data_IF_228599606554
#
_entry.id   IF_228599606554
#
_cell.length_a   1.000
_cell.length_b   1.000
_cell.length_c   1.000
_cell.angle_alpha   90.00
_cell.angle_beta   90.00
_cell.angle_gamma   90.00
#
_symmetry.space_group_name_H-M   'P 1'
#
loop_
_entity.id
_entity.type
_entity.pdbx_description
1 polymer ?
#
# COMPACT_ATOMS: atom_id res chain seq x y z
N UNK A 1 -10.33 -4.29 -3.96
CA UNK A 1 -10.12 -5.79 -3.71
C UNK A 1 -9.73 -6.70 -4.32
N UNK A 2 -8.50 -7.26 -3.85
CA UNK A 2 -7.90 -8.18 -5.00
C UNK A 2 -7.68 -7.08 -6.19
N UNK A 3 -6.79 -5.44 -6.08
CA UNK A 3 -6.37 -5.37 -6.71
C UNK A 3 -5.03 -5.54 -7.13
N UNK A 4 -4.31 -5.52 -8.12
CA UNK A 4 -2.82 -5.38 -8.43
C UNK A 4 -2.37 -3.81 -8.62
N UNK A 5 -1.36 -3.93 -8.60
CA UNK A 5 -0.55 -2.68 -8.60
C UNK A 5 -1.05 -1.76 -10.39
N UNK A 6 -0.51 -3.11 -11.13
CA UNK A 6 -1.19 -2.67 -12.70
C UNK A 6 -2.84 -1.89 -12.65
N UNK A 7 -3.64 -2.56 -11.78
CA UNK A 7 -5.06 -2.19 -11.88
C UNK A 7 -5.10 -1.11 -10.90
N UNK A 8 -3.87 -0.18 -10.08
CA UNK A 8 -4.46 1.04 -9.45
C UNK A 8 -3.76 1.84 -10.51
N UNK A 9 -2.37 1.76 -11.10
CA UNK A 9 -2.20 2.73 -12.34
C UNK A 9 -3.42 3.27 -13.27
N UNK A 10 -4.27 1.88 -13.55
CA UNK A 10 -5.40 2.31 -14.49
C UNK A 10 -6.11 3.43 -13.33
N UNK A 11 -6.25 3.03 -12.48
CA UNK A 11 -7.57 3.87 -12.15
C UNK A 11 -7.22 4.80 -11.12
N UNK A 12 -5.58 5.19 -11.09
CA UNK A 12 -5.27 6.56 -10.66
C UNK A 12 -5.90 7.86 -10.97
N UNK A 13 -5.66 7.85 -12.07
CA UNK A 13 -5.43 9.02 -12.92
C UNK A 13 -6.93 9.88 -12.74
N UNK A 14 -8.14 8.70 -12.99
CA UNK A 14 -9.41 9.39 -12.68
C UNK A 14 -9.79 9.73 -11.40
N UNK A 15 -9.26 9.08 -10.45
CA UNK A 15 -9.62 9.56 -8.85
C UNK A 15 -8.96 10.60 -8.71
N UNK A 16 -7.89 10.97 -9.33
CA UNK A 16 -7.16 12.25 -9.10
C UNK A 16 -7.52 13.34 -9.44
N UNK A 17 -8.10 12.82 -10.68
CA UNK A 17 -8.99 14.09 -10.96
C UNK A 17 -10.14 14.40 -10.72
N UNK A 18 -11.14 13.52 -10.54
CA UNK A 18 -12.12 13.64 -9.88
C UNK A 18 -12.35 14.36 -8.30
N UNK A 19 -11.42 13.41 -7.65
CA UNK A 19 -11.28 14.02 -6.04
C UNK A 19 -10.63 15.05 -5.73
N UNK A 20 -9.38 15.48 -6.42
CA UNK A 20 -8.57 15.88 -6.66
C UNK A 20 -7.63 16.29 -4.97
N UNK A 21 -7.51 14.87 -4.49
CA UNK A 21 -7.42 14.91 -3.05
C UNK A 21 -6.04 15.69 -2.76
N UNK A 22 -5.71 16.47 -1.39
CA UNK A 22 -4.72 16.79 -1.07
C UNK A 22 -3.34 15.72 -0.73
N UNK A 23 -4.00 14.53 -0.41
CA UNK A 23 -3.24 13.11 0.31
C UNK A 23 -3.54 12.22 -0.59
N UNK A 24 -3.08 10.67 -0.97
CA UNK A 24 -3.47 9.84 -1.33
C UNK A 24 -2.59 8.74 -0.46
N UNK A 25 -3.33 7.76 -0.10
CA UNK A 25 -2.68 6.66 0.44
C UNK A 25 -2.63 5.21 -0.21
N UNK A 26 -1.37 5.01 -0.54
CA UNK A 26 -1.09 4.15 -1.52
C UNK A 26 -0.86 2.64 -0.51
N UNK A 27 -1.91 1.48 -0.93
CA UNK A 27 -1.72 0.37 0.19
C UNK A 27 -2.19 -0.51 -1.26
N UNK A 28 -0.92 -0.78 -2.21
CA UNK A 28 -1.45 -1.90 -3.20
C UNK A 28 0.07 -2.73 -3.14
N UNK A 29 0.31 -3.81 -3.79
CA UNK A 29 1.48 -4.62 -3.78
C UNK A 29 0.82 -5.98 -3.37
N UNK A 30 -0.25 -6.42 -2.17
CA UNK A 30 0.15 -7.67 -1.78
C UNK A 30 -0.21 -8.53 -2.59
N UNK A 31 -1.49 -8.09 -3.68
CA UNK A 31 -1.93 -9.14 -4.79
C UNK A 31 -0.88 -9.60 -5.68
N UNK A 32 -0.34 -8.24 -5.70
CA UNK A 32 0.70 -8.86 -6.87
C UNK A 32 1.85 -9.71 -5.95
N UNK A 33 2.20 -9.81 -4.92
CA UNK A 33 2.96 -10.92 -4.27
C UNK A 33 2.47 -11.97 -4.39
N UNK A 34 1.20 -12.01 -3.82
CA UNK A 34 0.51 -13.44 -2.94
C UNK A 34 0.31 -13.80 -4.75
N UNK A 35 0.46 -13.28 -5.97
CA UNK A 35 0.40 -14.16 -7.37
C UNK A 35 2.02 -14.43 -7.71
N UNK A 36 2.73 -13.80 -7.10
CA UNK A 36 3.96 -14.65 -7.60
C UNK A 36 4.78 -13.22 -8.38
N UNK A 37 4.44 -12.66 -8.76
CA UNK A 37 4.80 -11.28 -10.00
C UNK A 37 5.98 -10.75 -9.60
N UNK A 38 6.93 -10.81 -10.56
CA UNK A 38 8.64 -10.49 -10.16
C UNK A 38 8.51 -8.90 -9.56
N UNK A 39 9.26 -8.77 -8.46
CA UNK A 39 8.76 -7.61 -8.06
C UNK A 39 9.28 -6.05 -8.32
N UNK A 40 10.41 -6.45 -10.22
CA UNK A 40 10.37 -5.22 -10.76
C UNK A 40 9.22 -4.59 -11.68
N UNK A 41 8.01 -5.96 -11.89
CA UNK A 41 7.28 -4.80 -12.27
C UNK A 41 6.10 -4.51 -11.47
N UNK A 42 5.96 -4.97 -9.88
CA UNK A 42 5.57 -4.12 -8.86
C UNK A 42 6.03 -2.83 -8.46
N UNK A 43 7.05 -3.13 -8.54
CA UNK A 43 8.31 -2.08 -8.06
C UNK A 43 8.10 -0.47 -9.50
N UNK A 44 8.10 -0.96 -10.60
CA UNK A 44 7.60 -0.02 -11.92
C UNK A 44 6.24 0.40 -11.89
N UNK A 45 4.74 -0.43 -11.56
CA UNK A 45 4.05 0.24 -11.21
C UNK A 45 3.62 0.89 -10.01
N UNK A 46 4.26 0.59 -8.90
CA UNK A 46 4.02 1.63 -7.78
C UNK A 46 5.22 3.21 -8.25
N UNK A 47 6.07 3.24 -8.68
CA UNK A 47 6.76 4.53 -9.19
C UNK A 47 5.75 5.17 -9.83
N UNK A 48 5.07 4.43 -10.86
CA UNK A 48 4.37 5.26 -12.00
C UNK A 48 2.62 6.02 -11.11
N UNK A 49 2.80 5.20 -9.83
CA UNK A 49 1.50 5.65 -9.13
C UNK A 49 2.24 6.52 -8.66
N UNK A 50 3.70 6.90 -7.98
CA UNK A 50 3.76 8.12 -7.20
C UNK A 50 4.12 9.00 -8.36
N UNK A 51 4.35 8.76 -9.25
CA UNK A 51 4.81 9.86 -10.45
C UNK A 51 3.35 10.76 -10.60
N UNK A 52 2.05 9.82 -10.84
CA UNK A 52 1.02 10.55 -11.23
C UNK A 52 0.72 11.29 -10.11
N UNK A 53 0.65 10.65 -8.78
CA UNK A 53 0.14 11.52 -7.71
C UNK A 53 1.05 13.17 -7.94
N UNK A 54 2.30 12.95 -8.15
CA UNK A 54 3.14 14.24 -7.83
C UNK A 54 2.74 15.07 -8.60
N UNK A 55 2.59 14.78 -9.97
CA UNK A 55 1.73 14.75 -11.38
C UNK A 55 0.75 16.11 -11.05
N UNK A 56 -0.46 15.58 -10.08
CA UNK A 56 -1.66 16.05 -10.04
C UNK A 56 -1.53 16.87 -8.38
N UNK A 57 0.18 17.05 -7.93
CA UNK A 57 0.40 17.93 -6.64
C UNK A 57 -0.46 17.81 -5.66
N UNK A 58 -0.60 16.02 -5.79
CA UNK A 58 -1.02 15.00 -4.54
C UNK A 58 -0.28 14.38 -3.77
N UNK A 59 0.41 14.83 -2.89
CA UNK A 59 1.04 14.29 -1.42
C UNK A 59 0.43 12.68 -1.39
N UNK A 60 1.87 11.69 -1.44
CA UNK A 60 1.80 10.37 -1.28
C UNK A 60 2.22 9.71 -0.09
N UNK A 61 1.05 9.22 0.51
CA UNK A 61 1.72 7.98 1.72
C UNK A 61 1.92 6.66 1.40
N UNK A 62 2.84 5.63 1.36
CA UNK A 62 3.38 4.49 0.83
C UNK A 62 2.72 3.63 1.87
N UNK A 63 2.54 2.24 1.97
CA UNK A 63 2.03 1.46 3.17
C UNK A 63 3.11 0.71 2.50
N UNK A 64 3.90 0.26 3.41
CA UNK A 64 4.96 -1.38 3.71
C UNK A 64 3.84 -2.56 3.62
N UNK A 65 3.91 -3.55 2.60
CA UNK A 65 3.30 -4.47 2.37
C UNK A 65 4.24 -5.46 2.85
N UNK A 66 3.80 -6.48 3.40
CA UNK A 66 4.20 -7.90 3.96
C UNK A 66 3.58 -9.20 3.54
N UNK A 67 3.87 -10.12 3.17
CA UNK A 67 3.43 -11.11 2.38
C UNK A 67 4.06 -12.33 3.31
N UNK A 68 2.85 -13.33 3.55
CA UNK A 68 3.38 -14.53 4.38
C UNK A 68 4.65 -14.98 3.69
N UNK A 69 5.55 -15.30 5.07
CA UNK A 69 6.59 -16.00 5.25
C UNK A 69 6.81 -17.50 3.97
N UNK A 70 5.97 -18.27 3.73
CA UNK A 70 6.61 -19.41 3.05
C UNK A 70 6.51 -18.61 1.21
N UNK A 71 6.45 -17.70 1.30
CA UNK A 71 6.81 -17.18 -0.36
C UNK A 71 8.38 -17.45 -0.41
N UNK A 72 9.24 -17.96 0.33
CA UNK A 72 10.66 -17.93 0.49
C UNK A 72 11.67 -16.51 0.88
N UNK A 73 12.45 -16.53 1.50
CA UNK A 73 13.69 -15.33 2.24
C UNK A 73 13.75 -14.52 0.69
N UNK A 74 14.16 -15.22 -0.43
CA UNK A 74 14.66 -14.27 -1.08
C UNK A 74 13.49 -13.37 -1.70
N UNK A 75 12.57 -13.88 -2.34
CA UNK A 75 11.05 -13.08 -3.13
C UNK A 75 10.90 -12.56 -1.61
N UNK A 76 10.79 -12.66 -0.64
CA UNK A 76 10.12 -12.05 0.50
C UNK A 76 11.00 -10.80 0.60
N UNK A 77 12.47 -11.08 0.38
CA UNK A 77 13.50 -9.78 0.88
C UNK A 77 13.07 -8.95 -0.37
N UNK A 78 13.18 -8.98 -1.93
CA UNK A 78 13.20 -8.80 -2.59
C UNK A 78 11.69 -7.76 -3.09
N UNK A 79 11.00 -8.70 -2.58
CA UNK A 79 9.61 -7.72 -2.62
C UNK A 79 9.07 -6.41 -1.57
N UNK A 80 9.39 -6.97 -0.18
CA UNK A 80 9.51 -6.27 0.64
C UNK A 80 9.96 -4.72 0.54
N UNK A 81 11.37 -5.01 0.31
CA UNK A 81 12.17 -3.53 0.08
C UNK A 81 12.30 -2.84 -1.02
N UNK A 82 10.93 -3.14 -1.43
CA UNK A 82 10.46 -2.02 -2.76
C UNK A 82 10.13 -0.97 -2.33
N UNK A 83 9.03 -1.06 -1.13
CA UNK A 83 8.61 0.31 -0.22
C UNK A 83 9.27 1.18 0.41
N UNK A 84 10.21 0.23 1.24
CA UNK A 84 11.34 1.60 1.76
C UNK A 84 12.21 2.35 0.75
N UNK A 85 12.53 1.73 -0.31
CA UNK A 85 13.63 1.83 -1.29
C UNK A 85 12.60 3.27 -2.44
N UNK A 86 11.60 2.94 -2.14
CA UNK A 86 10.78 3.85 -3.27
C UNK A 86 10.10 5.05 -2.22
N UNK A 87 9.76 4.67 -1.13
CA UNK A 87 9.48 5.98 -0.32
C UNK A 87 10.40 6.81 -0.12
N UNK A 88 12.06 6.27 0.03
CA UNK A 88 13.18 6.92 -0.20
C UNK A 88 13.26 7.90 -0.63
N UNK A 89 13.76 7.19 -2.00
CA UNK A 89 14.13 7.64 -3.33
C UNK A 89 12.70 9.18 -4.00
N UNK A 90 11.37 8.76 -3.45
CA UNK A 90 10.82 9.75 -3.34
C UNK A 90 10.31 10.27 -2.12
N UNK A 91 10.80 10.98 -1.25
CA UNK A 91 10.60 11.58 0.06
C UNK A 91 9.43 11.05 0.56
N UNK A 92 8.58 9.85 0.31
CA UNK A 92 7.46 9.75 0.94
C UNK A 92 7.47 9.11 2.44
N UNK A 93 6.29 9.32 3.10
CA UNK A 93 5.94 8.72 4.47
C UNK A 93 5.85 7.65 4.50
N UNK A 94 6.37 6.51 5.16
CA UNK A 94 6.21 5.17 4.87
C UNK A 94 5.55 4.67 5.94
N UNK A 95 4.31 4.15 5.84
CA UNK A 95 3.09 3.55 6.66
C UNK A 95 3.41 1.91 7.46
N UNK A 96 3.94 1.92 8.24
CA UNK A 96 4.53 0.37 8.56
C UNK A 96 2.81 -0.23 8.31
N UNK A 97 3.62 -2.12 8.04
CA UNK A 97 2.22 -2.71 7.76
C UNK A 97 1.56 -2.52 8.93
N UNK A 98 0.08 -2.17 8.88
CA UNK A 98 -0.41 -2.06 9.86
C UNK A 98 -1.45 -3.84 10.54
N UNK A 99 -1.49 -4.46 9.21
CA UNK A 99 -2.04 -5.46 9.82
C UNK A 99 -1.37 -6.40 10.84
N UNK A 100 -0.55 -5.95 11.29
CA UNK A 100 0.46 -6.76 12.11
C UNK A 100 -0.80 -7.75 13.41
N UNK A 101 -1.60 -6.32 13.79
CA UNK A 101 -1.75 -6.36 14.61
C UNK A 101 -3.42 -7.16 14.84
N UNK A 102 -3.94 -7.48 13.63
CA UNK A 102 -5.12 -7.97 13.09
C UNK A 102 -5.00 -9.64 12.42
N UNK A 103 -4.05 -9.73 12.12
CA UNK A 103 -3.68 -10.74 11.56
C UNK A 103 -3.40 -11.80 13.01
N UNK A 104 -3.42 -11.74 14.04
CA UNK A 104 -3.73 -12.67 14.82
C UNK A 104 -5.30 -13.02 15.07
N UNK A 105 -5.83 -12.25 14.68
CA UNK A 105 -7.67 -12.01 14.98
C UNK A 105 -8.65 -12.56 13.85
N UNK A 106 -8.57 -13.90 13.49
CA UNK A 106 -8.72 -14.45 12.31
C UNK A 106 -10.47 -13.66 12.10
N UNK A 107 -10.96 -12.75 12.82
CA UNK A 107 -12.93 -12.96 12.53
C UNK A 107 -12.40 -11.43 12.15
N UNK A 108 -11.40 -10.71 12.04
CA UNK A 108 -10.84 -9.21 11.54
C UNK A 108 -10.36 -9.55 10.10
N UNK A 109 -10.28 -10.64 9.63
CA UNK A 109 -9.43 -10.85 8.30
C UNK A 109 -10.48 -11.22 7.33
N UNK A 110 -9.97 -11.22 6.05
CA UNK A 110 -11.09 -12.24 4.89
C UNK A 110 -9.82 -13.52 4.72
N UNK A 111 -10.98 -14.46 4.35
CA UNK A 111 -10.05 -15.37 4.16
C UNK A 111 -9.29 -16.13 3.37
N UNK A 112 -8.62 -15.02 2.71
CA UNK A 112 -7.02 -15.09 2.42
C UNK A 112 -6.06 -14.73 3.45
N UNK A 113 -6.59 -13.88 4.64
CA UNK A 113 -5.18 -13.71 5.90
C UNK A 113 -4.61 -12.58 5.54
N UNK A 114 -5.00 -11.66 4.42
CA UNK A 114 -4.31 -10.69 3.71
C UNK A 114 -5.18 -9.35 3.95
N UNK A 115 -6.52 -9.27 3.81
CA UNK A 115 -7.51 -7.97 3.54
C UNK A 115 -7.99 -8.06 4.69
N UNK A 116 -8.27 -6.88 5.58
CA UNK A 116 -9.30 -7.29 6.80
C UNK A 116 -10.28 -7.09 6.57
N UNK A 117 -11.64 -7.67 7.51
CA UNK A 117 -12.85 -8.07 7.19
C UNK A 117 -13.50 -6.35 7.30
N UNK A 118 -15.48 -6.73 6.80
CA UNK A 118 -15.95 -5.14 6.94
C UNK A 118 -15.49 -4.53 8.74
N UNK A 119 -15.34 -5.85 9.40
CA UNK A 119 -15.49 -5.59 10.77
C UNK A 119 -14.11 -4.79 11.32
N UNK A 120 -12.70 -4.63 10.74
CA UNK A 120 -11.70 -4.40 10.57
C UNK A 120 -11.71 -3.03 10.54
N UNK A 121 -12.45 -2.52 9.78
CA UNK A 121 -12.59 -1.21 9.13
C UNK A 121 -11.84 -0.06 9.42
N UNK A 122 -12.89 -0.03 10.53
CA UNK A 122 -12.68 1.19 11.55
C UNK A 122 -11.48 1.63 12.63
N UNK A 123 -10.85 0.07 12.92
CA UNK A 123 -9.77 0.15 13.61
C UNK A 123 -8.64 0.59 12.22
N UNK A 124 -8.38 0.31 11.10
CA UNK A 124 -7.50 0.58 10.21
C UNK A 124 -7.79 1.92 9.80
N UNK A 125 -8.79 2.27 10.14
CA UNK A 125 -9.45 3.85 9.65
C UNK A 125 -8.73 4.91 10.70
N UNK A 126 -8.65 4.04 12.07
CA UNK A 126 -7.71 4.90 13.07
C UNK A 126 -6.29 5.33 13.03
N UNK A 127 -6.26 4.11 12.86
CA UNK A 127 -4.25 3.69 12.66
C UNK A 127 -3.78 4.01 11.23
N UNK A 128 -4.33 4.58 10.14
CA UNK A 128 -4.11 5.62 9.21
C UNK A 128 -4.37 6.87 9.73
N UNK A 129 -5.38 7.23 10.38
CA UNK A 129 -5.64 8.88 10.57
C UNK A 129 -4.40 9.07 11.64
N UNK A 130 -4.17 8.09 13.07
CA UNK A 130 -2.83 8.44 13.62
C UNK A 130 -1.85 8.98 12.90
N UNK A 131 -1.43 8.39 12.06
CA UNK A 131 -0.27 7.78 11.11
C UNK A 131 -0.06 9.34 10.41
N UNK A 132 -1.55 9.89 9.86
CA UNK A 132 -1.50 10.84 8.62
C UNK A 132 -1.80 12.04 9.68
N UNK A 133 -2.32 12.25 10.45
CA UNK A 133 -2.48 13.34 11.59
C UNK A 133 -1.53 14.18 11.70
N UNK A 134 0.05 14.31 12.29
CA UNK A 134 1.04 14.89 12.41
C UNK A 134 1.28 15.17 10.93
N UNK A 135 1.72 14.39 9.74
CA UNK A 135 1.85 15.13 8.64
C UNK A 135 1.37 15.93 8.01
N UNK A 136 -0.34 16.30 8.37
CA UNK A 136 -0.84 17.61 7.82
C UNK A 136 -0.12 18.72 8.61
N UNK A 137 -0.20 18.77 9.69
CA UNK A 137 0.67 19.87 10.26
C UNK A 137 1.96 20.27 10.06
N UNK A 138 2.74 19.19 8.83
CA UNK A 138 3.93 20.09 8.64
C UNK A 138 3.98 20.93 7.65
#
# INVERSE_FOLDING_TARGET
>A
RGETTQGGVARLPALLEEHKPDWVLIELGGNDGLRGFAPAITRANLTKMVALAKASQTKTVLTQIQLPRNYGARYLQQFEQIFPELAQANGLPLMPFFLDDIVLRPELMMNDGIHPTAAAQPQIRDRVARFIEPLLTQ
#
